data_IF_257731060782
#
_entry.id   IF_257731060782
#
_cell.length_a   1.000
_cell.length_b   1.000
_cell.length_c   1.000
_cell.angle_alpha   90.00
_cell.angle_beta   90.00
_cell.angle_gamma   90.00
#
_symmetry.space_group_name_H-M   'P 1'
#
loop_
_entity.id
_entity.type
_entity.pdbx_description
1 polymer ?
#
# COMPACT_ATOMS: atom_id res chain seq x y z
N UNK A 1 -43.54 66.30 -4.23
CA UNK A 1 -43.49 64.89 -4.54
C UNK A 1 -41.99 64.24 -4.56
N UNK A 2 -41.40 64.32 -3.51
CA UNK A 2 -41.02 63.06 -2.87
C UNK A 2 -40.86 61.79 -3.61
N UNK A 3 -39.03 61.22 -3.79
CA UNK A 3 -38.41 59.75 -3.81
C UNK A 3 -38.45 59.06 -5.02
N UNK A 4 -38.00 58.90 -5.64
CA UNK A 4 -37.03 57.31 -5.43
C UNK A 4 -35.96 57.11 -5.90
N UNK A 5 -34.80 56.80 -4.99
CA UNK A 5 -33.62 56.29 -5.15
C UNK A 5 -33.21 54.82 -6.09
N UNK A 6 -32.22 54.90 -6.71
CA UNK A 6 -31.54 53.87 -7.22
C UNK A 6 -30.27 53.59 -6.96
N UNK A 7 -28.93 53.23 -6.03
CA UNK A 7 -28.33 53.21 -5.94
C UNK A 7 -27.39 51.78 -6.64
N UNK A 8 -26.25 52.25 -7.85
CA UNK A 8 -25.92 51.07 -8.17
C UNK A 8 -24.20 51.05 -7.67
N UNK A 9 -23.91 49.90 -6.68
CA UNK A 9 -22.37 49.83 -6.70
C UNK A 9 -21.94 49.43 -7.70
N UNK A 10 -20.55 49.50 -7.39
CA UNK A 10 -19.83 49.26 -8.27
C UNK A 10 -19.24 47.63 -8.18
N UNK A 11 -18.75 47.05 -9.21
CA UNK A 11 -17.80 46.13 -9.18
C UNK A 11 -16.38 45.97 -10.11
N UNK A 12 -15.77 46.44 -9.72
CA UNK A 12 -14.36 46.14 -11.21
C UNK A 12 -14.08 45.04 -10.84
N UNK A 13 -14.31 44.40 -11.64
CA UNK A 13 -13.98 42.36 -12.69
C UNK A 13 -12.42 42.79 -12.48
N UNK A 14 -11.63 42.96 -11.63
CA UNK A 14 -9.80 42.50 -11.78
C UNK A 14 -10.10 40.87 -12.51
N UNK A 15 -10.37 40.60 -13.80
CA UNK A 15 -9.64 39.46 -14.19
C UNK A 15 -8.33 39.09 -13.71
N UNK A 16 -8.25 38.14 -13.04
CA UNK A 16 -7.17 37.98 -12.49
C UNK A 16 -6.93 37.03 -13.49
N UNK A 17 -6.58 36.92 -14.68
CA UNK A 17 -6.12 35.54 -15.43
C UNK A 17 -4.52 34.75 -14.38
N UNK A 18 -5.61 33.60 -13.92
CA UNK A 18 -4.25 32.94 -13.24
C UNK A 18 -3.84 32.17 -14.28
N UNK A 19 -2.64 32.59 -14.89
CA UNK A 19 -1.98 31.82 -15.44
C UNK A 19 -1.99 30.41 -15.19
N UNK A 20 -2.39 29.39 -15.13
CA UNK A 20 -1.01 28.38 -14.23
C UNK A 20 -0.20 27.85 -14.79
N UNK A 21 1.01 28.49 -14.70
CA UNK A 21 2.64 27.76 -15.22
C UNK A 21 2.09 26.43 -14.82
N UNK A 22 1.89 25.49 -15.84
CA UNK A 22 2.17 24.12 -15.83
C UNK A 22 3.20 24.15 -15.07
N UNK A 23 3.47 23.02 -14.23
CA UNK A 23 4.49 22.75 -13.01
C UNK A 23 5.39 22.14 -14.03
N UNK A 24 6.27 22.79 -14.26
CA UNK A 24 7.48 21.86 -15.46
C UNK A 24 7.52 20.52 -14.80
N UNK A 25 6.91 19.22 -15.24
CA UNK A 25 7.48 18.22 -14.64
C UNK A 25 8.99 17.76 -14.75
N UNK A 26 9.93 17.77 -13.69
CA UNK A 26 10.87 17.24 -13.72
C UNK A 26 11.25 15.68 -14.67
N UNK A 27 11.82 16.13 -15.58
CA UNK A 27 12.71 15.15 -16.31
C UNK A 27 13.85 14.58 -16.49
N UNK A 28 13.54 12.95 -15.99
CA UNK A 28 14.71 12.15 -15.68
C UNK A 28 15.00 11.46 -16.88
N UNK A 29 16.32 10.47 -16.73
CA UNK A 29 16.98 9.85 -17.38
C UNK A 29 16.79 8.76 -17.34
N UNK A 30 16.02 7.67 -17.76
CA UNK A 30 15.92 6.06 -16.88
C UNK A 30 16.61 5.20 -18.44
N UNK A 31 16.79 4.05 -18.22
CA UNK A 31 17.74 3.05 -19.31
C UNK A 31 16.55 2.02 -19.32
N UNK A 32 16.93 1.57 -20.44
CA UNK A 32 16.20 0.21 -20.64
C UNK A 32 16.52 -1.12 -19.93
N UNK A 33 15.08 -1.64 -19.45
CA UNK A 33 15.71 -2.93 -18.50
C UNK A 33 15.25 -4.24 -19.49
N UNK A 34 16.31 -5.10 -18.94
CA UNK A 34 16.14 -6.15 -20.23
C UNK A 34 15.95 -7.33 -18.87
N UNK A 35 15.26 -7.47 -18.03
CA UNK A 35 14.94 -8.85 -17.09
C UNK A 35 13.60 -9.34 -18.21
N UNK A 36 13.48 -10.72 -17.48
CA UNK A 36 12.73 -11.64 -17.88
C UNK A 36 11.21 -11.68 -16.52
N UNK A 37 10.64 -11.76 -16.68
CA UNK A 37 9.46 -11.78 -15.95
C UNK A 37 8.36 -12.95 -15.68
N UNK A 38 8.60 -14.00 -14.44
CA UNK A 38 7.93 -14.81 -14.27
C UNK A 38 6.78 -15.06 -13.73
N UNK A 39 6.12 -15.21 -14.20
CA UNK A 39 4.80 -14.93 -12.58
C UNK A 39 4.14 -16.01 -12.89
N UNK A 40 3.77 -17.02 -11.49
CA UNK A 40 3.30 -17.80 -11.39
C UNK A 40 3.64 -19.21 -12.35
N UNK A 41 5.40 -19.38 -12.65
CA UNK A 41 6.09 -20.48 -13.11
C UNK A 41 5.66 -20.24 -15.12
N UNK A 42 5.15 -19.03 -15.28
CA UNK A 42 4.83 -18.40 -16.73
C UNK A 42 5.13 -17.49 -16.88
N UNK A 43 6.61 -17.53 -17.74
CA UNK A 43 7.76 -16.38 -18.98
C UNK A 43 6.08 -15.54 -19.17
N UNK A 44 6.22 -14.22 -18.76
CA UNK A 44 5.19 -13.13 -19.65
C UNK A 44 6.22 -12.03 -20.27
N UNK A 45 7.09 -12.10 -20.60
CA UNK A 45 7.95 -11.63 -21.58
C UNK A 45 9.25 -12.27 -22.15
N UNK A 46 9.73 -11.35 -23.15
CA UNK A 46 11.55 -11.63 -23.38
C UNK A 46 12.05 -10.51 -22.82
N UNK A 47 13.77 -10.62 -23.09
CA UNK A 47 14.50 -9.86 -22.85
C UNK A 47 14.21 -8.51 -23.91
N UNK A 48 14.15 -7.73 -23.46
CA UNK A 48 14.12 -6.12 -23.78
C UNK A 48 12.93 -6.05 -24.82
N UNK A 49 11.75 -6.98 -24.76
CA UNK A 49 10.56 -6.82 -24.90
C UNK A 49 9.59 -5.52 -24.90
N UNK A 50 9.19 -4.67 -25.75
CA UNK A 50 8.27 -3.94 -25.94
C UNK A 50 7.00 -3.96 -26.34
N UNK A 51 6.15 -3.00 -26.22
CA UNK A 51 4.77 -3.57 -26.78
C UNK A 51 4.16 -2.16 -27.16
N UNK A 52 3.51 -2.21 -28.14
CA UNK A 52 2.45 -1.32 -28.66
C UNK A 52 1.30 -1.00 -28.14
N UNK A 53 1.31 0.38 -28.09
CA UNK A 53 0.17 0.68 -27.50
C UNK A 53 -0.81 1.39 -28.68
N UNK A 54 -2.49 1.86 -28.00
CA UNK A 54 -3.57 1.69 -28.85
C UNK A 54 -2.95 2.54 -29.84
N UNK A 55 -2.29 3.77 -29.35
CA UNK A 55 -1.76 5.09 -30.47
C UNK A 55 -0.95 4.69 -31.54
N UNK A 56 -0.74 3.33 -31.25
CA UNK A 56 0.46 3.23 -32.25
C UNK A 56 1.91 3.33 -31.37
N UNK A 57 2.35 3.75 -30.43
CA UNK A 57 3.56 4.26 -29.97
C UNK A 57 4.20 2.99 -29.29
N UNK A 58 5.53 2.29 -29.44
CA UNK A 58 6.29 1.39 -28.62
C UNK A 58 6.49 2.08 -27.38
N UNK A 59 6.02 0.93 -26.41
CA UNK A 59 6.77 1.13 -25.03
C UNK A 59 7.42 0.22 -24.27
N UNK A 60 8.51 0.49 -23.78
CA UNK A 60 9.18 -1.46 -23.10
C UNK A 60 8.75 -1.53 -21.84
N UNK A 61 8.57 -3.15 -21.68
CA UNK A 61 8.29 -3.92 -21.20
C UNK A 61 8.56 -3.51 -19.43
N UNK A 62 9.96 -2.98 -19.13
CA UNK A 62 10.57 -2.47 -18.03
C UNK A 62 11.93 -1.28 -18.11
N UNK A 63 11.53 -0.72 -17.60
CA UNK A 63 12.78 0.05 -17.64
C UNK A 63 13.48 0.46 -16.04
N UNK A 64 15.07 0.93 -15.75
CA UNK A 64 16.06 1.00 -14.69
C UNK A 64 15.55 2.77 -14.40
N UNK A 65 15.62 2.73 -13.35
CA UNK A 65 16.05 5.07 -12.95
C UNK A 65 16.55 4.15 -11.33
N UNK A 66 17.75 5.17 -11.23
CA UNK A 66 18.94 4.82 -10.13
C UNK A 66 19.24 3.08 -9.90
N UNK A 67 19.36 2.37 -10.35
CA UNK A 67 19.12 0.91 -10.23
C UNK A 67 17.66 0.38 -9.97
N UNK A 68 16.97 0.87 -9.29
CA UNK A 68 15.50 1.03 -9.30
C UNK A 68 15.03 0.21 -10.48
N UNK A 69 14.17 -0.72 -10.84
CA UNK A 69 13.30 -1.69 -12.11
C UNK A 69 11.87 -1.03 -11.52
N UNK A 70 11.57 -0.61 -12.79
CA UNK A 70 9.84 -0.16 -13.08
C UNK A 70 9.61 -0.93 -14.13
N UNK A 71 7.90 -1.38 -13.62
CA UNK A 71 7.31 -2.24 -14.86
C UNK A 71 6.06 -1.28 -14.96
N UNK A 72 5.08 -1.34 -15.84
CA UNK A 72 4.15 -1.17 -16.62
C UNK A 72 2.76 -1.38 -15.83
N UNK A 73 2.94 -0.19 -14.85
CA UNK A 73 1.32 -0.56 -13.82
C UNK A 73 0.20 -1.37 -14.43
N UNK A 74 -0.54 -0.89 -15.70
CA UNK A 74 -1.51 -1.90 -16.45
C UNK A 74 -1.34 -3.13 -16.52
N UNK A 75 -0.05 -3.51 -17.49
CA UNK A 75 0.24 -4.64 -18.10
C UNK A 75 0.29 -5.68 -16.30
N UNK A 76 1.05 -5.57 -15.64
CA UNK A 76 1.46 -5.40 -14.12
C UNK A 76 0.08 -6.49 -13.73
N UNK A 77 -0.64 -5.40 -13.77
CA UNK A 77 -2.50 -5.77 -12.94
C UNK A 77 -3.01 -6.59 -13.67
N UNK A 78 -3.23 -6.47 -14.72
CA UNK A 78 -3.45 -7.40 -15.69
C UNK A 78 -3.20 -8.69 -15.71
N UNK A 79 -1.82 -8.93 -15.65
CA UNK A 79 -1.12 -10.70 -15.66
C UNK A 79 -1.59 -10.91 -14.32
N UNK A 80 -1.86 -10.04 -13.41
CA UNK A 80 -1.83 -10.61 -11.89
C UNK A 80 -3.37 -10.78 -11.57
N UNK A 81 -3.97 -10.97 -13.13
CA UNK A 81 -5.65 -11.10 -13.15
C UNK A 81 -6.44 -10.30 -12.59
N UNK A 82 -6.00 -8.84 -12.19
CA UNK A 82 -6.79 -7.95 -11.69
C UNK A 82 -7.25 -6.90 -12.40
N UNK A 83 -8.31 -6.33 -11.73
CA UNK A 83 -8.68 -5.10 -12.96
C UNK A 83 -8.36 -3.58 -12.12
N UNK A 84 -7.92 -2.39 -13.21
CA UNK A 84 -7.96 -1.15 -13.09
C UNK A 84 -9.21 -0.45 -13.91
N UNK A 85 -9.09 0.46 -12.74
CA UNK A 85 -9.77 1.48 -13.27
C UNK A 85 -8.82 3.28 -12.76
N UNK A 86 -9.05 4.16 -13.75
CA UNK A 86 -8.00 5.26 -13.49
C UNK A 86 -9.58 6.34 -13.42
N UNK A 87 -9.14 7.25 -12.34
CA UNK A 87 -10.10 8.52 -12.22
C UNK A 87 -9.59 9.91 -12.57
N UNK A 88 -9.25 10.66 -13.52
CA UNK A 88 -8.13 11.57 -14.03
C UNK A 88 -8.68 12.88 -12.98
N UNK A 89 -9.81 13.17 -12.85
CA UNK A 89 -10.01 14.18 -11.38
C UNK A 89 -9.27 14.53 -10.40
N UNK A 90 -8.56 13.22 -9.97
CA UNK A 90 -7.78 12.57 -8.46
C UNK A 90 -6.54 12.09 -8.64
N UNK A 91 -6.17 11.95 -10.04
CA UNK A 91 -5.11 11.59 -10.83
C UNK A 91 -4.83 10.09 -9.97
N UNK A 92 -6.15 9.29 -9.43
CA UNK A 92 -6.02 8.27 -8.93
C UNK A 92 -6.38 6.99 -9.54
N UNK A 93 -5.62 5.99 -9.44
CA UNK A 93 -5.87 4.32 -10.02
C UNK A 93 -6.80 3.58 -8.74
N UNK A 94 -6.79 2.78 -9.82
CA UNK A 94 -8.01 2.01 -8.44
C UNK A 94 -7.91 0.58 -8.78
N UNK A 95 -7.32 -0.52 -8.25
CA UNK A 95 -6.60 -1.52 -8.61
C UNK A 95 -7.73 -2.47 -7.41
N UNK A 96 -8.24 -3.77 -8.74
CA UNK A 96 -9.58 -4.38 -7.28
C UNK A 96 -9.17 -5.74 -7.93
N UNK A 97 -9.66 -6.86 -7.04
CA UNK A 97 -9.31 -8.56 -7.62
C UNK A 97 -11.25 -7.88 -8.16
N UNK A 98 -10.62 -9.05 -9.39
CA UNK A 98 -11.58 -9.26 -10.28
C UNK A 98 -13.04 -10.10 -10.02
N UNK A 99 -13.99 -9.58 -9.86
CA UNK A 99 -15.44 -10.28 -9.34
C UNK A 99 -15.52 -11.39 -10.19
N UNK A 100 -15.21 -12.94 -10.12
CA UNK A 100 -15.66 -14.01 -10.51
C UNK A 100 -14.21 -13.69 -11.76
N UNK A 101 -13.44 -15.29 -11.72
CA UNK A 101 -12.68 -15.63 -12.56
C UNK A 101 -12.14 -16.31 -11.85
N UNK A 102 -12.57 -17.89 -12.25
CA UNK A 102 -11.79 -19.25 -12.18
C UNK A 102 -11.26 -19.38 -13.22
N UNK A 103 -10.92 -18.66 -14.35
CA UNK A 103 -10.18 -18.32 -15.46
C UNK A 103 -8.56 -17.71 -15.28
N UNK A 104 -7.66 -18.20 -14.98
CA UNK A 104 -6.31 -17.99 -14.70
C UNK A 104 -6.10 -17.25 -16.20
N UNK A 105 -5.94 -15.98 -16.42
CA UNK A 105 -5.30 -15.78 -17.43
C UNK A 105 -4.54 -16.17 -18.54
N UNK A 106 -5.57 -16.77 -19.53
CA UNK A 106 -4.38 -17.00 -20.81
C UNK A 106 -3.59 -15.92 -21.44
N UNK A 107 -1.99 -16.18 -20.91
CA UNK A 107 -1.38 -15.29 -21.29
C UNK A 107 -0.86 -15.61 -22.98
N UNK A 108 -1.05 -15.19 -24.13
CA UNK A 108 -0.98 -15.40 -25.00
C UNK A 108 0.05 -14.02 -25.30
N UNK A 109 1.40 -13.85 -25.21
CA UNK A 109 1.64 -12.45 -26.07
C UNK A 109 1.70 -12.71 -27.77
N UNK A 110 0.98 -11.51 -27.98
CA UNK A 110 0.48 -10.60 -28.46
C UNK A 110 2.29 -10.53 -29.15
N UNK A 111 2.92 -10.60 -29.95
CA UNK A 111 4.24 -10.66 -30.45
C UNK A 111 4.40 -9.91 -31.47
N UNK A 112 4.58 -8.69 -31.32
CA UNK A 112 5.81 -7.68 -32.27
C UNK A 112 6.74 -7.56 -31.93
N UNK A 113 7.62 -7.80 -33.38
CA UNK A 113 9.49 -8.51 -33.09
C UNK A 113 10.17 -7.08 -32.66
N UNK A 114 11.36 -7.69 -32.65
CA UNK A 114 12.01 -7.23 -31.47
C UNK A 114 12.80 -5.51 -32.13
N UNK A 115 12.51 -4.40 -31.54
CA UNK A 115 13.59 -3.58 -32.08
C UNK A 115 14.36 -3.30 -31.17
N UNK A 116 15.96 -3.94 -30.99
CA UNK A 116 16.67 -3.73 -29.94
C UNK A 116 16.78 -2.40 -30.07
N UNK A 117 16.18 -1.92 -28.73
CA UNK A 117 16.59 -0.15 -28.34
C UNK A 117 17.89 -0.35 -27.92
N UNK A 118 18.96 0.20 -28.32
CA UNK A 118 19.96 0.31 -28.12
C UNK A 118 20.18 0.95 -26.72
N UNK A 119 20.51 0.11 -25.45
CA UNK A 119 21.16 1.49 -24.43
C UNK A 119 20.61 2.48 -24.01
N UNK A 120 19.55 2.97 -24.81
CA UNK A 120 19.24 4.50 -25.12
C UNK A 120 18.84 5.01 -23.86
N UNK A 121 19.37 5.92 -23.01
CA UNK A 121 18.78 6.82 -21.97
C UNK A 121 17.43 7.60 -22.59
N UNK A 122 16.32 6.85 -22.21
CA UNK A 122 15.09 7.78 -22.50
C UNK A 122 14.48 8.54 -21.70
N UNK A 123 13.97 9.87 -22.33
CA UNK A 123 13.90 10.89 -20.87
C UNK A 123 12.05 10.76 -20.77
N UNK A 124 12.00 10.86 -19.23
CA UNK A 124 10.85 10.06 -18.84
C UNK A 124 10.39 11.06 -17.94
N UNK A 125 9.19 11.27 -17.31
CA UNK A 125 8.52 12.21 -16.66
C UNK A 125 8.22 11.80 -15.24
N UNK A 126 8.17 12.62 -14.21
CA UNK A 126 7.52 12.21 -13.04
C UNK A 126 6.41 12.58 -13.01
N UNK A 127 5.80 11.63 -12.13
CA UNK A 127 4.00 11.79 -12.18
C UNK A 127 3.49 11.61 -10.66
N UNK A 128 2.34 12.14 -10.03
CA UNK A 128 1.85 12.52 -9.15
C UNK A 128 0.61 11.67 -8.93
N UNK A 129 0.37 10.32 -9.41
CA UNK A 129 -0.56 9.26 -9.34
C UNK A 129 -0.72 9.30 -7.66
N UNK A 130 -2.07 8.73 -7.21
CA UNK A 130 -2.56 8.46 -6.46
C UNK A 130 -2.88 6.41 -6.91
N UNK A 131 -2.59 5.96 -6.25
CA UNK A 131 -2.73 4.19 -6.43
C UNK A 131 -3.66 3.81 -4.98
N UNK A 132 -3.92 2.96 -5.46
CA UNK A 132 -5.69 2.89 -4.42
C UNK A 132 -5.97 1.13 -4.48
N UNK A 133 -5.31 0.18 -3.97
CA UNK A 133 -5.75 -1.06 -3.96
C UNK A 133 -6.96 -1.55 -3.26
N UNK A 134 -8.22 -2.15 -3.45
CA UNK A 134 -8.93 -2.51 -2.72
C UNK A 134 -10.12 -1.75 -1.86
N UNK A 135 -9.94 -0.61 -2.13
CA UNK A 135 -10.10 0.58 -1.22
C UNK A 135 -9.03 0.98 -0.65
N UNK A 136 -7.80 0.61 -0.92
CA UNK A 136 -7.08 1.39 0.40
C UNK A 136 -6.16 2.34 -0.24
N UNK A 137 -5.48 3.25 0.11
CA UNK A 137 -4.80 4.50 -0.92
C UNK A 137 -3.15 4.02 -0.13
N UNK A 138 -2.24 3.52 -1.46
CA UNK A 138 -0.83 2.83 -1.02
C UNK A 138 -0.27 3.83 -1.15
N UNK A 139 -0.34 5.24 -1.00
CA UNK A 139 0.88 6.33 -1.30
C UNK A 139 0.51 7.79 -1.79
N UNK A 140 1.05 8.67 -1.20
CA UNK A 140 0.69 10.27 -1.69
C UNK A 140 0.98 10.52 -2.87
N UNK A 141 0.23 12.23 -3.11
CA UNK A 141 1.19 12.71 -4.52
C UNK A 141 2.20 12.91 -3.97
N UNK A 142 3.00 12.79 -5.13
CA UNK A 142 4.47 13.23 -4.92
C UNK A 142 5.51 12.22 -3.91
N UNK A 143 4.94 11.47 -3.76
CA UNK A 143 5.83 10.55 -2.99
C UNK A 143 6.77 9.82 -3.23
N UNK A 144 8.23 9.99 -3.10
CA UNK A 144 9.80 9.56 -3.34
C UNK A 144 9.84 8.17 -2.08
N UNK A 145 10.46 7.46 -2.69
CA UNK A 145 11.40 6.63 -1.98
C UNK A 145 12.50 6.73 -1.80
N UNK A 146 13.01 6.56 -0.30
CA UNK A 146 14.56 6.44 0.17
C UNK A 146 15.34 4.97 -0.42
N UNK A 147 16.50 5.09 -1.15
CA UNK A 147 16.85 4.01 -1.80
C UNK A 147 18.28 3.71 -0.52
N UNK A 148 18.79 2.54 0.04
CA UNK A 148 19.80 1.71 0.86
C UNK A 148 20.94 2.55 0.46
N UNK A 149 21.44 3.62 -0.51
CA UNK A 149 22.35 4.08 -0.61
C UNK A 149 21.95 5.70 0.08
N UNK A 150 20.72 5.91 0.18
CA UNK A 150 20.24 7.52 0.14
C UNK A 150 19.48 7.90 -1.01
N UNK A 151 19.45 7.58 -1.90
CA UNK A 151 18.93 8.03 -3.19
C UNK A 151 17.53 8.12 -2.75
N UNK A 152 16.79 9.31 -3.56
CA UNK A 152 15.29 9.16 -3.44
C UNK A 152 14.82 9.14 -5.04
N UNK A 153 14.05 7.83 -5.13
CA UNK A 153 13.50 7.60 -6.57
C UNK A 153 12.14 7.99 -6.34
N UNK A 154 10.94 8.24 -7.31
CA UNK A 154 9.79 8.74 -7.72
C UNK A 154 8.83 7.44 -7.29
N UNK A 155 7.76 7.44 -6.77
CA UNK A 155 6.88 6.63 -6.96
C UNK A 155 6.32 6.43 -7.79
N UNK A 156 5.94 7.21 -9.06
CA UNK A 156 5.51 6.22 -10.45
C UNK A 156 5.96 7.62 -11.36
N UNK A 157 6.48 7.05 -12.54
CA UNK A 157 7.05 7.21 -13.53
C UNK A 157 6.13 7.72 -15.09
N UNK A 158 6.58 8.23 -15.86
CA UNK A 158 5.78 7.91 -16.48
C UNK A 158 6.59 8.37 -18.38
N UNK A 159 5.92 7.41 -19.30
CA UNK A 159 6.79 7.38 -20.77
C UNK A 159 5.78 7.18 -21.48
N UNK A 160 5.77 8.12 -22.82
CA UNK A 160 4.42 7.59 -24.23
C UNK A 160 3.16 7.01 -23.17
N UNK A 161 2.81 7.99 -22.32
CA UNK A 161 1.46 7.84 -21.99
C UNK A 161 1.02 6.62 -20.74
N UNK A 162 2.04 5.57 -20.61
CA UNK A 162 2.23 4.63 -19.85
C UNK A 162 3.06 4.85 -18.30
N UNK A 163 1.73 4.67 -17.33
CA UNK A 163 3.01 4.39 -15.99
C UNK A 163 2.97 3.52 -15.61
N UNK A 164 4.55 3.89 -14.96
CA UNK A 164 5.61 2.68 -14.80
C UNK A 164 5.78 2.69 -12.95
N UNK A 165 5.64 1.61 -12.14
CA UNK A 165 5.74 1.71 -10.70
C UNK A 165 6.69 0.58 -10.42
N UNK A 166 7.47 0.94 -9.09
CA UNK A 166 8.49 0.62 -9.20
C UNK A 166 8.51 -1.27 -8.07
N UNK A 167 8.79 -1.70 -9.58
CA UNK A 167 8.57 -2.92 -9.20
C UNK A 167 8.46 -3.94 -7.82
N UNK A 168 9.04 -3.50 -7.06
CA UNK A 168 9.28 -4.54 -5.81
C UNK A 168 8.58 -3.67 -4.88
N UNK A 169 8.13 -2.35 -5.53
CA UNK A 169 7.27 -2.40 -4.02
C UNK A 169 5.96 -2.50 -4.97
N UNK A 170 5.60 -2.39 -6.48
CA UNK A 170 4.17 -3.32 -6.14
C UNK A 170 3.66 -4.53 -6.48
N UNK A 171 5.06 -5.52 -6.42
CA UNK A 171 4.66 -6.55 -5.99
C UNK A 171 4.61 -7.11 -4.64
N UNK A 172 5.35 -5.73 -3.35
CA UNK A 172 4.77 -5.52 -1.87
C UNK A 172 3.19 -5.25 -1.83
N UNK A 173 2.92 -4.47 -2.96
CA UNK A 173 1.45 -3.68 -2.33
C UNK A 173 0.37 -4.57 -3.08
N UNK A 174 0.75 -6.09 -4.17
CA UNK A 174 -0.34 -6.60 -4.18
C UNK A 174 -0.07 -7.88 -3.50
N UNK A 175 0.71 -7.98 -2.30
CA UNK A 175 1.06 -9.27 -1.55
C UNK A 175 1.41 -10.48 -2.04
N UNK A 176 2.53 -10.13 -3.12
CA UNK A 176 3.11 -11.12 -3.98
C UNK A 176 4.44 -11.45 -3.23
N UNK A 177 5.33 -12.62 -3.79
CA UNK A 177 6.61 -12.18 -3.46
C UNK A 177 6.96 -12.27 -4.45
N UNK A 178 8.22 -11.89 -4.61
CA UNK A 178 9.69 -11.34 -5.21
C UNK A 178 10.55 -12.21 -5.22
N UNK A 179 11.51 -13.00 -6.17
CA UNK A 179 12.64 -13.20 -6.15
C UNK A 179 13.49 -13.05 -7.31
N UNK A 180 14.90 -12.79 -7.49
CA UNK A 180 15.37 -12.30 -8.48
C UNK A 180 17.05 -13.42 -9.48
N UNK A 181 16.66 -14.09 -9.96
CA UNK A 181 17.34 -14.84 -10.50
C UNK A 181 18.52 -13.94 -11.36
N UNK A 182 20.20 -13.57 -10.56
CA UNK A 182 21.14 -12.70 -11.55
C UNK A 182 21.65 -13.24 -12.58
N UNK A 183 22.03 -14.54 -12.70
CA UNK A 183 22.17 -15.60 -13.64
C UNK A 183 21.89 -15.25 -14.94
N UNK A 184 20.12 -15.14 -15.04
CA UNK A 184 19.35 -15.18 -15.81
C UNK A 184 19.05 -14.21 -16.48
N UNK A 185 18.66 -12.91 -15.39
CA UNK A 185 18.05 -11.44 -15.09
C UNK A 185 16.70 -12.50 -15.25
N UNK A 186 15.83 -13.42 -14.44
CA UNK A 186 14.72 -13.39 -14.41
C UNK A 186 14.54 -12.72 -13.20
N UNK A 187 12.99 -12.21 -12.81
CA UNK A 187 12.16 -11.97 -11.97
C UNK A 187 11.17 -13.22 -11.63
N UNK A 188 10.99 -14.10 -10.74
CA UNK A 188 10.06 -14.63 -10.16
C UNK A 188 9.06 -13.82 -9.71
N UNK A 189 7.69 -14.09 -9.70
CA UNK A 189 6.40 -12.96 -9.38
C UNK A 189 5.35 -14.30 -8.79
N UNK A 190 5.41 -14.89 -7.16
CA UNK A 190 4.77 -15.54 -7.07
C UNK A 190 4.02 -15.90 -6.09
N UNK A 191 2.40 -16.19 -5.78
CA UNK A 191 1.51 -15.90 -4.75
C UNK A 191 2.70 -16.46 -3.38
N UNK A 192 2.17 -15.13 -2.29
CA UNK A 192 2.47 -16.32 -1.25
C UNK A 192 1.85 -17.70 -0.85
N UNK A 193 3.14 -18.54 -0.89
CA UNK A 193 3.08 -19.76 -0.25
C UNK A 193 2.92 -20.25 0.96
N UNK A 194 4.44 -19.40 1.11
CA UNK A 194 4.91 -19.57 2.78
C UNK A 194 5.28 -18.16 3.28
N UNK A 195 4.72 -17.29 3.91
CA UNK A 195 5.39 -16.17 4.54
C UNK A 195 6.31 -15.89 5.12
N UNK A 196 7.32 -16.50 5.58
CA UNK A 196 8.30 -17.08 6.44
C UNK A 196 9.73 -16.62 5.69
N UNK A 197 9.68 -16.57 4.00
CA UNK A 197 10.84 -16.67 3.57
C UNK A 197 11.14 -15.65 2.08
N UNK A 198 10.96 -14.29 1.95
CA UNK A 198 11.20 -13.46 1.02
C UNK A 198 11.73 -12.36 1.71
N UNK A 199 13.20 -12.29 1.48
CA UNK A 199 14.01 -11.49 0.57
C UNK A 199 13.70 -10.16 0.20
N UNK A 200 14.98 -9.09 0.42
CA UNK A 200 15.67 -8.01 0.70
C UNK A 200 14.43 -7.25 1.74
N UNK A 201 15.91 -6.38 2.74
CA UNK A 201 15.56 -5.97 3.74
C UNK A 201 15.72 -4.19 3.33
N UNK A 202 14.75 -3.42 3.48
CA UNK A 202 14.14 -2.11 3.39
C UNK A 202 14.46 -1.16 4.74
N UNK A 203 14.17 0.15 4.34
CA UNK A 203 14.19 0.62 5.47
C UNK A 203 12.62 0.94 5.72
N UNK A 204 12.44 1.21 6.85
CA UNK A 204 11.18 1.15 7.37
C UNK A 204 10.61 2.91 7.22
N UNK A 205 9.88 3.41 6.81
CA UNK A 205 9.53 4.81 7.41
C UNK A 205 8.27 4.51 8.15
N UNK A 206 8.26 5.50 8.86
CA UNK A 206 7.23 5.18 10.07
C UNK A 206 6.12 6.39 10.36
N UNK A 207 5.17 6.14 9.93
CA UNK A 207 4.28 7.41 10.24
C UNK A 207 3.73 7.69 10.97
N UNK A 208 3.78 7.17 12.39
CA UNK A 208 3.54 6.79 13.78
C UNK A 208 4.77 6.99 14.54
N UNK A 209 5.42 8.06 15.44
CA UNK A 209 6.41 8.05 16.04
C UNK A 209 6.41 7.57 17.66
N UNK A 210 5.34 7.42 18.14
CA UNK A 210 4.95 6.49 19.19
C UNK A 210 5.18 5.22 18.32
N UNK A 211 4.36 4.49 17.22
CA UNK A 211 4.66 3.69 16.35
C UNK A 211 6.60 3.13 16.72
N UNK A 212 7.09 4.21 16.62
CA UNK A 212 8.04 3.29 15.78
C UNK A 212 9.08 3.40 17.09
N UNK A 213 8.64 4.24 18.07
CA UNK A 213 9.11 4.04 19.36
C UNK A 213 8.90 2.46 20.22
N UNK A 214 8.07 2.21 20.16
CA UNK A 214 7.14 0.78 20.71
C UNK A 214 7.56 -0.55 19.67
N UNK A 215 8.23 -0.43 18.51
CA UNK A 215 8.95 -1.31 17.54
C UNK A 215 10.58 -0.85 17.97
N UNK A 216 11.12 0.11 18.31
CA UNK A 216 12.58 0.11 18.65
C UNK A 216 12.80 -0.50 20.07
N UNK A 217 11.92 -0.58 21.29
CA UNK A 217 11.99 -1.38 21.84
C UNK A 217 11.41 -3.00 21.98
N UNK A 218 10.59 -3.20 21.26
CA UNK A 218 10.39 -4.23 20.88
C UNK A 218 11.34 -5.32 20.04
N UNK A 219 11.96 -4.42 19.37
CA UNK A 219 13.49 -5.11 18.79
C UNK A 219 14.77 -5.00 19.35
N UNK A 220 14.65 -4.09 20.19
CA UNK A 220 15.73 -3.75 21.29
C UNK A 220 16.72 -2.92 20.26
N UNK A 221 16.17 -2.05 19.47
CA UNK A 221 17.14 -1.17 18.63
C UNK A 221 16.59 0.60 18.94
N UNK A 222 17.60 0.96 19.74
CA UNK A 222 17.14 2.56 20.22
C UNK A 222 17.71 3.25 19.00
N UNK A 223 18.48 3.12 18.23
CA UNK A 223 19.03 4.01 17.31
C UNK A 223 19.60 3.52 16.14
N UNK A 224 19.18 4.03 14.91
CA UNK A 224 19.69 3.34 13.41
C UNK A 224 18.53 3.08 12.96
N UNK A 225 18.73 2.57 11.29
CA UNK A 225 17.30 2.07 10.60
C UNK A 225 16.70 1.25 11.32
N UNK A 226 15.55 1.14 10.96
CA UNK A 226 14.74 -0.34 11.17
C UNK A 226 14.10 -0.42 9.95
N UNK A 227 15.35 -2.00 9.63
CA UNK A 227 14.58 -2.93 8.45
C UNK A 227 13.54 -3.88 8.26
N UNK A 228 12.87 -4.06 7.30
CA UNK A 228 11.71 -4.65 7.27
C UNK A 228 11.90 -6.23 7.92
N UNK A 229 13.35 -6.39 7.36
CA UNK A 229 13.62 -8.13 7.47
C UNK A 229 13.33 -8.67 9.24
N UNK A 230 13.80 -7.09 10.21
CA UNK A 230 13.61 -7.09 11.37
C UNK A 230 12.53 -7.23 11.90
N UNK A 231 11.62 -7.20 11.31
CA UNK A 231 10.33 -7.50 12.01
C UNK A 231 9.17 -8.90 11.77
N UNK A 232 10.17 -9.60 11.06
CA UNK A 232 9.84 -10.97 10.19
C UNK A 232 9.53 -11.88 11.17
N UNK A 233 10.26 -12.09 12.50
CA UNK A 233 9.80 -12.94 13.75
C UNK A 233 8.56 -12.40 14.20
N UNK A 234 8.11 -11.54 13.99
CA UNK A 234 6.86 -10.72 14.72
C UNK A 234 5.42 -11.10 14.48
N UNK A 235 5.09 -12.32 15.29
CA UNK A 235 4.03 -12.88 15.08
C UNK A 235 2.92 -12.23 16.45
N UNK A 236 3.34 -11.73 17.39
CA UNK A 236 2.35 -10.99 18.01
C UNK A 236 3.08 -9.57 18.38
N UNK A 237 1.99 -8.67 18.68
CA UNK A 237 1.61 -7.04 18.85
C UNK A 237 1.35 -7.10 20.10
N UNK A 238 1.40 -6.42 21.02
CA UNK A 238 0.55 -5.99 22.58
C UNK A 238 1.05 -4.64 22.30
N UNK A 239 -0.21 -4.09 22.20
CA UNK A 239 -0.08 -2.54 22.22
C UNK A 239 -0.78 -1.98 23.25
N UNK A 240 -0.28 -1.07 24.39
CA UNK A 240 -1.61 -0.36 25.50
C UNK A 240 -1.16 0.76 25.61
N UNK A 241 -2.03 1.45 26.04
CA UNK A 241 -1.52 3.36 26.77
C UNK A 241 -1.62 2.76 27.93
N UNK A 242 -0.88 4.15 28.75
CA UNK A 242 -0.58 3.89 29.96
C UNK A 242 -1.70 4.07 31.01
N UNK A 243 -2.95 3.82 30.56
CA UNK A 243 -4.07 4.29 31.87
C UNK A 243 -4.45 2.84 32.00
N UNK A 244 -3.90 1.89 31.93
CA UNK A 244 -4.38 0.25 32.40
C UNK A 244 -3.68 -0.26 33.60
N UNK A 245 -3.47 0.81 34.38
CA UNK A 245 -3.44 0.12 35.94
C UNK A 245 -4.95 0.12 37.20
N UNK A 246 -5.89 0.12 35.92
CA UNK A 246 -7.17 -0.33 36.62
C UNK A 246 -7.77 -1.53 36.44
N UNK A 247 -6.97 -2.10 35.38
CA UNK A 247 -8.15 -3.39 34.78
C UNK A 247 -7.14 -4.68 34.79
N UNK A 248 -7.90 -5.52 35.71
CA UNK A 248 -6.98 -7.04 36.13
C UNK A 248 -7.21 -8.37 35.27
N UNK A 249 -8.60 -8.08 34.15
CA UNK A 249 -8.99 -8.71 33.02
C UNK A 249 -8.52 -8.78 31.87
N UNK A 250 -7.14 -7.94 31.94
CA UNK A 250 -6.47 -7.82 30.79
C UNK A 250 -4.70 -8.36 30.94
N UNK A 251 -4.42 -8.54 32.30
CA UNK A 251 -3.11 -9.56 32.49
C UNK A 251 -3.09 -11.00 31.36
N UNK A 252 -4.76 -11.23 31.33
CA UNK A 252 -4.28 -12.42 30.85
C UNK A 252 -4.44 -12.89 29.27
N UNK A 253 -4.46 -11.96 28.57
CA UNK A 253 -4.40 -11.90 27.15
C UNK A 253 -3.04 -11.37 26.75
N UNK A 254 -2.15 -11.05 27.52
CA UNK A 254 -0.86 -10.58 27.08
C UNK A 254 0.13 -12.12 26.76
N UNK A 255 0.46 -11.61 25.62
CA UNK A 255 1.52 -12.19 24.96
C UNK A 255 3.20 -12.37 25.22
N UNK A 256 3.20 -10.72 25.44
CA UNK A 256 4.98 -10.46 25.36
C UNK A 256 4.83 -9.38 26.56
N UNK A 257 5.86 -8.87 26.95
CA UNK A 257 6.32 -7.76 27.98
C UNK A 257 5.92 -6.61 27.28
N UNK A 258 5.22 -5.68 27.59
CA UNK A 258 4.54 -4.68 26.91
C UNK A 258 5.53 -3.49 27.27
N UNK A 259 5.82 -2.67 25.91
CA UNK A 259 6.94 -1.73 25.68
C UNK A 259 6.10 -0.42 26.76
N UNK A 260 6.48 0.45 27.50
CA UNK A 260 5.99 1.73 28.35
C UNK A 260 6.11 2.28 27.37
N UNK A 261 5.28 3.35 26.40
CA UNK A 261 5.37 3.75 25.16
C UNK A 261 4.47 5.20 25.95
N UNK A 262 5.41 6.29 25.81
CA UNK A 262 5.48 7.56 26.81
C UNK A 262 3.53 8.33 26.30
N UNK A 263 3.38 7.94 24.86
CA UNK A 263 2.87 8.70 24.20
C UNK A 263 1.40 8.05 23.60
N UNK A 264 0.37 8.34 23.38
CA UNK A 264 -0.45 7.55 22.65
C UNK A 264 -0.18 6.89 21.04
N UNK A 265 -0.32 5.98 20.54
CA UNK A 265 -0.35 5.65 19.31
C UNK A 265 -1.80 6.24 18.57
N UNK A 266 -1.86 7.01 17.63
CA UNK A 266 -3.10 7.66 16.81
C UNK A 266 -3.12 7.66 15.35
N UNK A 267 -2.37 6.72 15.14
CA UNK A 267 -2.38 6.00 13.35
C UNK A 267 -1.85 4.54 13.78
N UNK A 268 -2.50 3.35 12.86
CA UNK A 268 -1.97 2.13 12.34
C UNK A 268 -1.63 1.67 11.56
N UNK A 269 -1.16 2.79 10.91
CA UNK A 269 -0.59 2.63 9.06
C UNK A 269 0.32 1.69 9.22
N UNK A 270 1.15 1.83 10.13
CA UNK A 270 2.39 1.35 10.20
C UNK A 270 2.49 -0.41 10.44
N UNK A 271 1.27 -0.64 11.16
CA UNK A 271 0.78 -2.01 11.32
C UNK A 271 0.90 -3.10 10.12
N UNK A 272 1.00 -2.72 8.99
CA UNK A 272 1.06 -3.11 7.50
C UNK A 272 2.71 -3.26 7.14
N UNK A 273 3.55 -3.22 8.38
CA UNK A 273 5.01 -3.50 8.12
C UNK A 273 4.46 -5.28 9.03
N UNK A 274 4.07 -5.62 9.79
CA UNK A 274 4.27 -6.71 10.34
C UNK A 274 3.43 -7.76 9.88
N UNK A 275 4.02 -8.38 8.33
CA UNK A 275 3.26 -9.35 7.08
C UNK A 275 2.89 -10.40 7.90
N UNK A 276 3.63 -11.11 9.31
CA UNK A 276 4.24 -12.58 9.54
C UNK A 276 3.08 -12.38 10.88
N UNK A 277 1.99 -11.16 11.19
CA UNK A 277 1.01 -11.00 12.53
C UNK A 277 0.19 -12.47 12.58
N UNK A 278 -0.23 -12.75 13.39
CA UNK A 278 -1.22 -13.87 13.97
C UNK A 278 -1.89 -13.02 14.45
N UNK A 279 -1.10 -12.34 15.80
CA UNK A 279 -2.16 -12.16 17.03
C UNK A 279 -1.93 -10.47 17.22
N UNK A 280 -2.48 -9.47 17.30
CA UNK A 280 -3.02 -8.24 17.52
C UNK A 280 -3.98 -7.84 18.50
N UNK A 281 -3.12 -7.21 19.82
CA UNK A 281 -3.80 -6.31 20.81
C UNK A 281 -3.55 -5.05 21.04
N UNK A 282 -4.47 -4.01 20.69
CA UNK A 282 -4.29 -3.05 20.63
C UNK A 282 -5.38 -2.20 21.89
N UNK A 283 -5.18 -1.77 23.12
CA UNK A 283 -6.03 -1.36 24.11
C UNK A 283 -5.75 -0.07 24.30
N UNK A 284 -6.60 0.86 24.60
CA UNK A 284 -6.68 1.86 24.77
C UNK A 284 -6.06 3.20 24.28
N UNK A 285 -6.15 3.13 23.14
CA UNK A 285 -5.62 4.22 21.57
C UNK A 285 -6.67 5.01 21.38
N UNK A 286 -6.24 6.14 21.16
CA UNK A 286 -7.53 6.97 20.28
C UNK A 286 -7.53 6.73 18.47
N UNK A 287 -7.42 5.57 18.27
CA UNK A 287 -7.24 4.79 17.12
C UNK A 287 -8.70 4.85 16.56
N UNK A 288 -9.38 5.11 15.22
CA UNK A 288 -10.36 5.41 14.75
C UNK A 288 -10.77 4.50 13.39
N UNK A 289 -9.13 4.96 12.69
CA UNK A 289 -8.73 4.18 11.46
C UNK A 289 -8.38 2.54 11.43
N UNK A 290 -9.38 1.81 11.29
CA UNK A 290 -8.50 0.13 11.02
C UNK A 290 -8.26 -0.15 9.47
N UNK A 291 -8.31 0.47 8.74
CA UNK A 291 -8.23 0.39 7.25
C UNK A 291 -6.79 -0.45 6.78
N UNK A 292 -5.64 -0.08 7.66
CA UNK A 292 -4.63 -0.55 7.41
C UNK A 292 -4.52 -2.31 7.62
N UNK A 293 -5.25 -2.70 8.57
CA UNK A 293 -5.93 -3.89 8.92
C UNK A 293 -6.01 -5.30 7.92
N UNK A 294 -6.85 -4.60 6.65
CA UNK A 294 -6.80 -5.36 5.28
C UNK A 294 -5.74 -6.02 5.00
N UNK A 295 -4.14 -5.28 5.13
CA UNK A 295 -2.86 -6.03 4.40
C UNK A 295 -2.37 -7.01 5.56
N UNK A 296 -3.04 -7.09 6.68
CA UNK A 296 -2.76 -8.70 7.72
C UNK A 296 -3.44 -9.75 7.15
N UNK A 297 -2.86 -10.44 6.18
CA UNK A 297 -3.33 -11.87 5.48
C UNK A 297 -3.67 -13.21 6.71
N UNK A 298 -2.77 -13.24 7.73
CA UNK A 298 -2.76 -14.15 8.16
C UNK A 298 -3.20 -13.86 9.88
N UNK A 299 -3.78 -12.82 10.56
CA UNK A 299 -4.36 -12.38 11.74
C UNK A 299 -5.64 -13.53 12.16
N UNK A 300 -5.37 -14.38 13.20
CA UNK A 300 -6.23 -15.48 13.69
C UNK A 300 -6.87 -14.63 14.95
N UNK A 301 -6.29 -14.21 15.66
CA UNK A 301 -6.69 -13.32 16.60
C UNK A 301 -6.47 -12.22 16.90
N UNK A 302 -8.24 -11.11 16.84
CA UNK A 302 -7.45 -9.78 16.98
C UNK A 302 -8.74 -8.71 18.16
N UNK A 303 -7.84 -8.22 18.97
CA UNK A 303 -8.25 -7.49 19.74
C UNK A 303 -7.90 -5.68 20.18
N UNK A 304 -9.17 -5.44 19.38
CA UNK A 304 -8.93 -3.48 19.76
C UNK A 304 -9.85 -2.86 20.45
N UNK A 305 -9.78 -3.04 21.92
CA UNK A 305 -10.69 -3.07 22.78
C UNK A 305 -10.11 -1.30 23.17
N UNK A 306 -11.17 -0.76 23.69
CA UNK A 306 -11.47 0.71 24.64
C UNK A 306 -10.86 1.45 23.59
N UNK A 307 -11.51 1.86 22.24
CA UNK A 307 -10.66 2.66 21.21
C UNK A 307 -11.85 3.48 20.47
N UNK A 308 -11.67 4.07 19.50
CA UNK A 308 -12.32 5.10 19.13
C UNK A 308 -12.90 4.41 17.64
N UNK A 309 -12.89 3.01 17.48
CA UNK A 309 -13.42 2.83 15.84
C UNK A 309 -14.62 2.56 15.99
N UNK A 310 -15.10 3.21 14.92
CA UNK A 310 -16.95 3.53 14.35
C UNK A 310 -16.90 2.70 12.84
N UNK A 311 -15.72 2.17 12.22
CA UNK A 311 -16.13 1.49 11.13
C UNK A 311 -15.18 0.28 10.79
N UNK A 312 -15.69 -0.82 10.28
CA UNK A 312 -14.77 -2.11 10.51
C UNK A 312 -15.02 -2.48 9.04
N UNK A 313 -15.25 -1.61 8.19
CA UNK A 313 -15.01 -1.80 6.25
C UNK A 313 -13.82 -2.66 6.41
N UNK A 314 -12.88 -2.53 7.17
CA UNK A 314 -11.25 -2.85 6.70
C UNK A 314 -11.42 -4.69 6.79
N UNK A 315 -11.95 -4.95 7.94
CA UNK A 315 -12.28 -6.88 8.41
C UNK A 315 -12.10 -7.45 7.43
N UNK A 316 -13.20 -7.29 6.34
CA UNK A 316 -13.85 -8.65 5.43
C UNK A 316 -12.35 -9.21 5.18
N UNK A 317 -10.70 -8.75 4.75
CA UNK A 317 -9.95 -9.36 4.56
C UNK A 317 -9.60 -10.39 5.40
N UNK A 318 -9.69 -9.88 6.80
CA UNK A 318 -9.09 -11.26 7.46
C UNK A 318 -9.42 -12.60 7.80
N UNK A 319 -9.99 -13.57 6.91
CA UNK A 319 -10.87 -14.54 6.78
C UNK A 319 -10.21 -15.28 8.07
N UNK A 320 -9.41 -15.23 8.58
CA UNK A 320 -8.83 -15.91 8.96
C UNK A 320 -9.15 -15.72 10.73
N UNK A 321 -9.61 -15.04 10.86
CA UNK A 321 -9.67 -14.95 12.34
C UNK A 321 -10.86 -15.45 12.90
N UNK A 322 -10.65 -15.96 14.36
CA UNK A 322 -10.89 -17.09 15.00
C UNK A 322 -11.79 -16.16 16.11
N UNK A 323 -11.11 -15.55 17.14
CA UNK A 323 -10.85 -14.46 17.74
C UNK A 323 -10.97 -12.78 17.73
N UNK A 324 -12.20 -12.27 17.77
CA UNK A 324 -12.35 -10.31 18.01
C UNK A 324 -12.77 -10.21 19.03
N UNK A 325 -12.49 -9.21 19.60
CA UNK A 325 -12.86 -8.35 20.31
C UNK A 325 -12.66 -7.10 20.08
N UNK A 326 -13.76 -5.84 19.91
CA UNK A 326 -13.76 -5.29 19.49
C UNK A 326 -14.60 -3.88 20.67
N UNK A 327 -14.70 -4.31 22.01
CA UNK A 327 -15.53 -3.99 23.18
C UNK A 327 -14.65 -2.62 23.22
N UNK A 328 -15.96 -1.66 23.75
CA UNK A 328 -15.71 -0.18 23.97
C UNK A 328 -15.24 0.85 22.97
N UNK A 329 -16.01 0.44 21.59
CA UNK A 329 -15.97 1.40 20.49
C UNK A 329 -17.02 2.41 20.44
N UNK A 330 -17.16 2.54 18.62
CA UNK A 330 -18.13 3.32 18.73
C UNK A 330 -18.59 2.69 17.50
N UNK A 331 -18.93 1.21 17.08
CA UNK A 331 -19.20 0.44 15.95
C UNK A 331 -20.69 0.72 15.63
N UNK A 332 -21.76 0.69 15.21
CA UNK A 332 -22.97 1.03 14.41
C UNK A 332 -23.11 -0.31 13.75
N UNK A 333 -22.48 -0.38 12.99
CA UNK A 333 -22.64 -1.41 11.69
C UNK A 333 -21.76 -2.66 11.76
N UNK A 334 -22.07 -3.89 11.86
CA UNK A 334 -21.68 -4.93 11.90
C UNK A 334 -21.48 -5.86 10.40
N UNK A 335 -22.42 -5.76 9.31
CA UNK A 335 -22.37 -6.12 8.23
C UNK A 335 -21.00 -6.73 8.26
N UNK A 336 -20.13 -5.79 7.62
CA UNK A 336 -18.72 -6.21 7.57
C UNK A 336 -17.89 -7.62 8.03
N UNK A 337 -18.85 -7.90 9.36
CA UNK A 337 -18.93 -9.47 9.80
C UNK A 337 -19.05 -10.87 9.02
N UNK A 338 -19.86 -10.28 8.20
CA UNK A 338 -20.68 -11.80 7.58
C UNK A 338 -19.83 -12.55 6.82
N UNK A 339 -18.76 -12.47 6.64
CA UNK A 339 -17.72 -12.91 5.18
C UNK A 339 -16.87 -13.76 6.72
N UNK A 340 -16.25 -13.60 7.76
CA UNK A 340 -15.61 -14.00 9.02
C UNK A 340 -15.92 -15.49 9.23
N UNK A 341 -16.57 -16.75 8.27
CA UNK A 341 -16.73 -17.98 8.78
C UNK A 341 -16.06 -18.05 9.87
N UNK A 342 -14.85 -18.34 10.26
CA UNK A 342 -14.04 -18.92 10.98
C UNK A 342 -14.28 -18.82 12.04
N UNK A 343 -15.21 -17.25 12.66
CA UNK A 343 -14.63 -17.07 14.15
C UNK A 343 -15.81 -17.35 14.94
N UNK A 344 -14.84 -17.82 15.77
CA UNK A 344 -15.78 -18.58 17.42
C UNK A 344 -15.63 -17.83 18.23
N UNK A 345 -15.24 -16.77 18.72
CA UNK A 345 -15.42 -15.80 19.64
C UNK A 345 -15.47 -14.15 19.30
N UNK A 346 -16.50 -13.75 19.64
CA UNK A 346 -16.72 -12.34 19.20
C UNK A 346 -17.35 -11.55 20.84
N UNK A 347 -16.66 -10.58 20.85
CA UNK A 347 -17.24 -9.22 21.79
C UNK A 347 -17.36 -7.84 20.82
N UNK A 348 -18.57 -7.58 21.39
CA UNK A 348 -18.92 -6.51 20.72
C UNK A 348 -19.49 -5.70 22.05
N UNK A 349 -19.41 -6.19 23.33
CA UNK A 349 -20.00 -5.01 24.20
C UNK A 349 -19.71 -3.23 24.07
N UNK A 350 -20.41 -2.68 24.73
CA UNK A 350 -19.94 -1.21 24.39
C UNK A 350 -19.59 -0.31 23.22
N UNK A 351 -20.28 -0.93 22.47
CA UNK A 351 -20.38 -0.74 21.09
C UNK A 351 -22.23 0.02 21.26
N UNK A 352 -22.13 1.37 19.67
CA UNK A 352 -23.34 1.80 19.35
C UNK A 352 -24.23 0.86 18.57
N UNK A 353 -23.97 -0.44 18.42
CA UNK A 353 -24.83 -1.33 17.39
C UNK A 353 -26.45 -0.70 17.53
N UNK A 354 -27.09 -0.67 16.76
CA UNK A 354 -28.55 -0.93 16.91
C UNK A 354 -29.24 -1.73 16.11
#
# INVERSE_FOLDING_TARGET
MKKLRAFLCGLLAISIFVISVPAIAETIQVTFNTMIIDINDQKVNEKGQSYTLPNGDKTPFSMVYKGTTYLPLRKLVELLGKDLTFDGATSTVYIKDKVNSDSKPVIKPETSSIDTVDEASIQAVFNEIIVNINGYKVNEKGQNFKLENGDKVPFSIVYNGTTYLPLRKLVDLLGKDLTLDGETSTVYIKDREDLRTNSWDYEIEWDDPAFESLVRKLINKPEGVINRSELDNITSLDIYGDNISTIKPLEVMRKNPIPNIKSPIKSINDISHFKNLNWLCIYGHPISDVTPLSRLNYLTELHLIANKIYSISALPNSRRLTSLNLSYNQITDINPLVVLKNLTELNLNSNSIE
#
